data_IF_652879319380
#
_entry.id   IF_652879319380
#
_cell.length_a   1.000
_cell.length_b   1.000
_cell.length_c   1.000
_cell.angle_alpha   90.00
_cell.angle_beta   90.00
_cell.angle_gamma   90.00
#
_symmetry.space_group_name_H-M   'P 1'
#
loop_
_entity.id
_entity.type
_entity.pdbx_description
1 polymer ?
#
# COMPACT_ATOMS: atom_id res chain seq x y z
N UNK A 1 20.65 24.16 -47.19
CA UNK A 1 19.63 24.82 -47.48
C UNK A 1 20.01 25.72 -48.47
N UNK A 2 19.59 25.57 -50.07
CA UNK A 2 20.45 26.65 -51.17
C UNK A 2 19.98 28.29 -51.04
N UNK A 3 21.12 29.10 -51.23
CA UNK A 3 20.96 30.63 -51.03
C UNK A 3 19.87 31.23 -51.37
N UNK A 4 19.02 30.76 -52.71
CA UNK A 4 18.00 30.82 -52.77
C UNK A 4 16.55 31.24 -51.84
N UNK A 5 16.05 29.65 -51.36
CA UNK A 5 15.57 29.40 -50.31
C UNK A 5 15.35 30.34 -48.58
N UNK A 6 16.77 30.62 -48.63
CA UNK A 6 17.26 31.36 -47.35
C UNK A 6 16.97 33.11 -47.70
N UNK A 7 17.41 33.53 -49.26
CA UNK A 7 16.58 34.93 -49.34
C UNK A 7 15.03 34.99 -49.27
N UNK A 8 14.51 33.83 -49.98
CA UNK A 8 12.90 34.07 -50.03
C UNK A 8 12.31 33.73 -48.43
N UNK A 9 13.30 33.09 -47.64
CA UNK A 9 12.77 33.14 -46.17
C UNK A 9 12.82 34.16 -45.30
N UNK A 10 13.44 34.89 -45.48
CA UNK A 10 14.17 36.16 -44.91
C UNK A 10 12.84 37.51 -45.37
N UNK A 11 12.87 37.26 -46.72
CA UNK A 11 11.95 38.10 -47.05
C UNK A 11 10.62 37.84 -46.42
N UNK A 12 10.08 37.00 -46.61
CA UNK A 12 9.02 36.49 -45.94
C UNK A 12 8.93 36.89 -44.52
N UNK A 13 9.90 36.45 -43.75
CA UNK A 13 10.16 36.91 -42.30
C UNK A 13 10.05 38.58 -41.93
N UNK A 14 10.87 39.15 -42.91
CA UNK A 14 10.55 40.88 -43.22
C UNK A 14 8.94 41.24 -43.05
N UNK A 15 8.71 40.74 -44.02
CA UNK A 15 7.35 41.10 -44.34
C UNK A 15 5.78 40.81 -43.72
N UNK A 16 6.41 39.17 -42.66
CA UNK A 16 5.54 38.99 -41.62
C UNK A 16 5.97 39.77 -40.54
N UNK A 17 6.98 40.40 -40.41
CA UNK A 17 7.12 41.21 -39.05
C UNK A 17 6.70 42.39 -39.50
N UNK A 18 6.75 43.14 -40.28
CA UNK A 18 6.23 44.60 -40.60
C UNK A 18 4.46 44.53 -40.25
N UNK A 19 3.64 42.97 -39.73
CA UNK A 19 2.57 42.82 -39.98
C UNK A 19 2.16 42.36 -38.42
N UNK A 20 3.28 42.17 -37.58
CA UNK A 20 3.58 41.46 -36.53
C UNK A 20 2.80 42.60 -35.34
N UNK A 21 2.27 41.97 -34.42
CA UNK A 21 1.83 43.00 -33.26
C UNK A 21 2.48 42.90 -32.04
N UNK A 22 3.24 43.89 -31.06
CA UNK A 22 4.24 43.98 -30.43
C UNK A 22 3.69 43.46 -29.07
N UNK A 23 4.86 42.41 -28.90
CA UNK A 23 4.51 41.30 -27.61
C UNK A 23 3.91 42.38 -26.42
N UNK A 24 4.38 43.71 -25.87
CA UNK A 24 3.43 44.58 -25.20
C UNK A 24 3.07 45.93 -25.53
N UNK A 25 1.89 46.26 -25.71
CA UNK A 25 0.55 45.55 -24.50
C UNK A 25 0.30 44.55 -25.37
N UNK A 26 -0.02 44.46 -26.41
CA UNK A 26 -0.96 43.55 -27.29
C UNK A 26 -0.92 42.17 -27.28
N UNK A 27 -0.11 41.32 -27.27
CA UNK A 27 -0.14 40.35 -26.98
C UNK A 27 -0.52 39.85 -25.63
N UNK A 28 0.75 39.86 -25.09
CA UNK A 28 0.43 39.94 -23.13
C UNK A 28 -1.54 40.13 -22.84
N UNK A 29 -1.77 41.25 -23.38
CA UNK A 29 -3.48 41.49 -22.94
C UNK A 29 -4.02 40.21 -23.55
N UNK A 30 -3.72 39.64 -24.60
CA UNK A 30 -4.65 39.01 -25.32
C UNK A 30 -4.25 37.58 -24.44
N UNK A 31 -2.99 37.38 -24.24
CA UNK A 31 -2.58 35.80 -23.56
C UNK A 31 -3.46 35.94 -21.77
N UNK A 32 -3.08 37.71 -21.18
CA UNK A 32 -3.71 37.83 -20.12
C UNK A 32 -5.36 37.44 -20.43
N UNK A 33 -6.00 37.83 -21.18
CA UNK A 33 -7.73 37.57 -21.42
C UNK A 33 -8.16 36.01 -21.51
N UNK A 34 -7.62 35.51 -22.16
CA UNK A 34 -7.28 33.95 -22.64
C UNK A 34 -7.23 33.50 -21.19
N UNK A 35 -5.89 33.74 -20.07
CA UNK A 35 -5.65 33.03 -19.32
C UNK A 35 -6.55 33.31 -17.88
N UNK A 36 -7.47 34.16 -18.12
CA UNK A 36 -8.86 34.50 -17.05
C UNK A 36 -9.59 33.77 -17.85
N UNK A 37 -10.05 33.99 -19.00
CA UNK A 37 -11.64 32.86 -19.46
C UNK A 37 -10.84 31.68 -19.09
N UNK A 38 -9.95 31.22 -19.14
CA UNK A 38 -9.70 29.83 -18.68
C UNK A 38 -10.05 29.16 -17.09
N UNK A 39 -9.18 30.36 -16.54
CA UNK A 39 -9.18 30.43 -14.80
C UNK A 39 -10.61 30.88 -14.91
N UNK A 40 -11.18 31.47 -14.73
CA UNK A 40 -12.74 31.95 -14.66
C UNK A 40 -13.95 30.09 -15.01
N UNK A 41 -12.99 29.81 -16.05
CA UNK A 41 -13.94 28.54 -16.98
C UNK A 41 -13.53 27.43 -15.77
N UNK A 42 -12.46 27.12 -15.17
CA UNK A 42 -11.97 26.30 -14.05
C UNK A 42 -12.57 26.29 -13.08
N UNK A 43 -12.80 26.87 -12.57
CA UNK A 43 -13.51 27.68 -11.17
C UNK A 43 -15.09 27.55 -11.51
N UNK A 44 -15.79 27.89 -12.45
CA UNK A 44 -17.02 27.43 -12.83
C UNK A 44 -17.29 26.10 -12.79
N UNK A 45 -16.46 25.03 -13.59
CA UNK A 45 -16.58 23.57 -13.70
C UNK A 45 -16.16 23.10 -12.21
N UNK A 46 -15.41 23.44 -11.49
CA UNK A 46 -15.20 23.21 -10.00
C UNK A 46 -16.19 23.86 -9.39
N UNK A 47 -17.05 24.76 -9.28
CA UNK A 47 -18.09 25.12 -8.64
C UNK A 47 -19.34 24.24 -8.94
N UNK A 48 -19.59 23.99 -10.11
CA UNK A 48 -20.89 23.52 -11.09
C UNK A 48 -21.38 21.96 -10.72
N UNK A 49 -20.31 21.66 -11.16
CA UNK A 49 -19.71 20.04 -11.19
C UNK A 49 -19.05 19.27 -10.35
N UNK A 50 -18.11 20.29 -9.14
CA UNK A 50 -17.30 19.71 -8.21
C UNK A 50 -16.52 18.75 -8.91
N UNK A 51 -15.14 18.75 -7.61
CA UNK A 51 -14.04 17.66 -8.09
C UNK A 51 -14.55 16.04 -7.46
N UNK A 52 -14.70 15.03 -8.07
CA UNK A 52 -14.74 13.77 -7.72
C UNK A 52 -13.34 13.38 -7.03
N UNK A 53 -13.33 13.58 -5.58
CA UNK A 53 -12.46 13.44 -4.84
C UNK A 53 -12.56 12.71 -3.57
N UNK A 54 -11.99 11.41 -3.76
CA UNK A 54 -12.50 10.52 -2.96
C UNK A 54 -11.88 10.40 -1.62
N UNK A 55 -12.43 9.57 -0.78
CA UNK A 55 -11.60 9.70 0.81
C UNK A 55 -10.95 9.55 1.12
N UNK A 56 -10.11 9.94 2.24
CA UNK A 56 -8.85 9.72 2.67
C UNK A 56 -8.66 8.55 2.97
N UNK A 57 -7.35 8.01 2.22
CA UNK A 57 -6.80 6.87 2.55
C UNK A 57 -7.14 6.12 4.21
N UNK A 58 -8.21 4.53 3.86
CA UNK A 58 -8.10 4.09 5.03
C UNK A 58 -7.92 2.73 4.62
N UNK A 59 -6.86 2.04 5.79
CA UNK A 59 -5.97 1.29 5.40
C UNK A 59 -6.75 -0.52 5.84
N UNK A 60 -8.25 0.09 6.48
CA UNK A 60 -9.06 -0.98 6.62
C UNK A 60 -9.92 -1.50 6.12
N UNK A 61 -10.27 -0.60 4.83
CA UNK A 61 -11.32 -1.14 3.40
C UNK A 61 -10.32 -1.32 2.69
N UNK A 62 -11.40 -2.51 1.86
CA UNK A 62 -11.05 -2.69 0.42
C UNK A 62 -11.12 -2.18 -0.29
N UNK A 63 -10.54 -1.53 -1.11
CA UNK A 63 -10.16 -0.08 -2.05
C UNK A 63 -10.02 -0.45 -3.47
N UNK A 64 -10.95 -0.24 -4.57
CA UNK A 64 -10.11 -0.50 -5.68
C UNK A 64 -9.61 0.62 -6.23
N UNK A 65 -8.61 0.66 -6.83
CA UNK A 65 -7.54 1.90 -7.21
C UNK A 65 -8.28 2.12 -8.75
N UNK A 66 -9.32 3.06 -8.99
CA UNK A 66 -8.71 3.33 -10.65
C UNK A 66 -7.66 4.47 -10.55
N UNK A 67 -7.28 4.41 -12.27
CA UNK A 67 -6.31 4.94 -12.44
C UNK A 67 -6.97 6.26 -13.03
N UNK A 68 -6.19 7.65 -12.78
CA UNK A 68 -6.64 8.92 -13.28
C UNK A 68 -6.90 8.78 -14.88
N UNK A 69 -7.75 9.65 -15.50
CA UNK A 69 -8.30 9.82 -16.82
C UNK A 69 -7.21 9.58 -17.41
N UNK A 70 -5.68 10.69 -17.74
CA UNK A 70 -4.66 10.93 -18.32
C UNK A 70 -4.11 9.46 -18.44
N UNK A 71 -4.02 9.13 -17.65
CA UNK A 71 -3.52 7.12 -17.64
C UNK A 71 -4.36 6.29 -18.47
N UNK A 72 -5.20 6.28 -18.40
CA UNK A 72 -6.14 5.19 -18.68
C UNK A 72 -5.48 4.51 -19.82
N UNK A 73 -5.07 5.53 -21.08
CA UNK A 73 -4.54 4.38 -21.98
C UNK A 73 -3.29 3.51 -21.51
N UNK A 74 -2.22 3.75 -20.24
CA UNK A 74 -1.32 3.30 -20.55
C UNK A 74 -1.97 2.16 -19.41
N UNK A 75 -2.84 2.16 -18.78
CA UNK A 75 -3.69 0.70 -18.18
C UNK A 75 -4.63 -0.04 -18.87
N UNK A 76 -5.54 0.40 -20.16
CA UNK A 76 -5.27 -0.55 -20.82
C UNK A 76 -4.24 -1.31 -21.72
N UNK A 77 -3.29 -0.40 -22.18
CA UNK A 77 -2.09 -0.82 -22.85
C UNK A 77 -1.68 -2.11 -21.66
N UNK A 78 -1.28 -1.68 -20.85
CA UNK A 78 -0.32 -2.75 -19.49
C UNK A 78 -1.41 -4.11 -19.43
N UNK A 79 -2.64 -4.41 -19.76
CA UNK A 79 -3.61 -5.01 -20.11
C UNK A 79 -3.04 -6.25 -21.28
N UNK A 80 -2.14 -6.06 -21.77
CA UNK A 80 -1.50 -6.57 -23.08
C UNK A 80 -0.55 -7.38 -23.16
N UNK A 81 0.32 -6.47 -21.64
CA UNK A 81 1.74 -6.85 -21.18
C UNK A 81 2.01 -7.61 -19.98
N UNK A 82 1.65 -9.06 -19.98
CA UNK A 82 1.42 -9.69 -18.62
C UNK A 82 3.11 -10.53 -18.13
N UNK A 83 3.09 -10.21 -16.86
CA UNK A 83 4.26 -11.16 -16.18
C UNK A 83 5.20 -10.27 -16.36
N UNK A 84 6.26 -10.94 -16.85
CA UNK A 84 7.84 -9.91 -17.16
C UNK A 84 7.62 -8.99 -17.82
N UNK A 85 6.71 -8.83 -19.23
CA UNK A 85 6.66 -8.07 -19.81
C UNK A 85 6.09 -6.74 -19.69
N UNK A 86 5.82 -6.82 -17.78
CA UNK A 86 5.14 -5.18 -17.67
C UNK A 86 5.94 -4.45 -17.43
N UNK A 87 7.17 -4.73 -17.31
CA UNK A 87 8.28 -3.06 -17.07
C UNK A 87 8.17 -2.69 -18.43
N UNK A 88 8.39 -3.38 -19.70
CA UNK A 88 8.08 -2.96 -21.22
C UNK A 88 6.99 -2.15 -21.32
N UNK A 89 5.87 -2.30 -20.77
CA UNK A 89 4.41 -1.88 -21.35
C UNK A 89 4.43 -0.41 -20.42
N UNK A 90 5.11 -0.20 -19.22
CA UNK A 90 5.01 0.63 -18.06
C UNK A 90 6.40 1.71 -18.50
N UNK A 91 7.61 0.95 -18.29
CA UNK A 91 8.92 1.69 -18.78
C UNK A 91 9.53 1.89 -19.66
N UNK A 92 9.54 0.48 -20.52
CA UNK A 92 10.53 1.05 -21.79
C UNK A 92 9.85 1.56 -22.92
N UNK A 93 8.49 1.18 -23.18
CA UNK A 93 7.71 1.61 -24.33
C UNK A 93 7.57 3.17 -24.03
N UNK A 94 6.78 3.85 -23.32
CA UNK A 94 6.47 5.17 -22.29
C UNK A 94 8.09 6.00 -23.02
N UNK A 95 9.07 4.88 -22.25
CA UNK A 95 10.78 5.59 -22.52
C UNK A 95 10.78 6.32 -23.99
N UNK A 96 10.86 4.75 -24.92
CA UNK A 96 11.31 5.38 -25.60
C UNK A 96 10.70 6.39 -26.62
N UNK A 97 9.43 6.26 -26.75
CA UNK A 97 7.91 7.53 -27.18
C UNK A 97 9.15 8.24 -26.64
N UNK A 98 9.28 8.89 -24.85
CA UNK A 98 9.62 10.18 -25.02
C UNK A 98 11.10 10.45 -25.44
N UNK A 99 12.04 9.35 -25.24
CA UNK A 99 13.14 9.79 -25.84
C UNK A 99 12.82 10.00 -27.74
N UNK A 100 12.45 9.21 -28.06
CA UNK A 100 12.07 9.53 -29.99
C UNK A 100 11.56 11.37 -30.13
N UNK A 101 10.46 11.84 -29.33
CA UNK A 101 9.96 12.94 -28.88
C UNK A 101 11.30 13.84 -28.70
N UNK A 102 11.97 13.78 -27.67
CA UNK A 102 13.13 14.26 -27.29
C UNK A 102 14.36 14.61 -28.62
N UNK A 103 14.54 13.43 -29.16
CA UNK A 103 15.62 13.07 -30.29
C UNK A 103 14.97 13.51 -31.59
N UNK A 104 13.49 14.34 -31.42
CA UNK A 104 12.64 14.70 -32.90
C UNK A 104 13.68 15.35 -33.46
N UNK A 105 14.62 17.10 -32.97
CA UNK A 105 15.24 17.85 -33.90
C UNK A 105 16.51 17.61 -34.64
N UNK A 106 17.09 15.97 -34.30
CA UNK A 106 18.35 15.15 -35.22
C UNK A 106 17.15 14.01 -35.97
N UNK A 107 16.26 13.72 -35.54
CA UNK A 107 15.35 12.51 -36.50
C UNK A 107 15.13 13.61 -37.50
N UNK A 108 14.60 14.76 -36.87
CA UNK A 108 13.56 15.28 -38.44
C UNK A 108 14.15 16.72 -38.81
N UNK A 109 14.92 16.12 -39.53
CA UNK A 109 15.92 16.97 -40.89
C UNK A 109 15.46 17.83 -41.87
N UNK A 110 13.88 18.02 -41.75
CA UNK A 110 13.18 18.65 -42.81
C UNK A 110 13.53 20.46 -42.79
N UNK A 111 13.63 20.82 -43.59
CA UNK A 111 14.10 21.92 -43.74
C UNK A 111 12.68 23.07 -43.73
N UNK A 112 11.76 22.21 -43.86
CA UNK A 112 10.12 22.75 -43.90
C UNK A 112 9.56 23.03 -42.35
N UNK A 113 9.16 24.21 -41.55
CA UNK A 113 8.94 23.91 -40.06
C UNK A 113 7.54 23.90 -39.77
N UNK A 114 6.74 24.29 -40.92
CA UNK A 114 5.16 24.15 -41.20
C UNK A 114 5.09 22.82 -40.77
N UNK A 115 3.64 22.48 -39.91
CA UNK A 115 3.25 21.11 -39.95
C UNK A 115 2.75 20.53 -41.47
N UNK A 116 2.64 20.61 -41.97
CA UNK A 116 1.80 20.57 -42.99
C UNK A 116 2.99 19.75 -44.25
N UNK A 117 3.84 20.52 -43.74
CA UNK A 117 5.41 20.61 -44.16
C UNK A 117 6.40 19.29 -44.16
N UNK A 118 5.76 18.34 -42.99
CA UNK A 118 6.09 17.21 -42.62
C UNK A 118 5.40 15.97 -42.10
N UNK A 119 4.50 15.41 -43.36
CA UNK A 119 3.70 14.45 -43.37
C UNK A 119 3.93 13.37 -42.67
N UNK A 120 5.11 12.98 -42.72
CA UNK A 120 5.90 11.43 -42.30
C UNK A 120 5.41 11.80 -40.32
N UNK A 121 5.97 13.01 -39.94
CA UNK A 121 5.97 13.02 -38.54
C UNK A 121 5.01 13.42 -37.96
N UNK A 122 3.73 14.55 -38.79
CA UNK A 122 2.42 14.66 -38.23
C UNK A 122 1.65 13.05 -38.11
N UNK A 123 1.65 12.64 -39.37
CA UNK A 123 1.14 11.23 -39.31
C UNK A 123 1.57 9.85 -38.18
N UNK A 124 2.49 10.02 -37.94
CA UNK A 124 3.32 9.01 -36.82
C UNK A 124 2.39 9.71 -35.53
N UNK A 125 3.12 11.01 -35.42
CA UNK A 125 2.82 11.38 -34.34
C UNK A 125 0.95 11.57 -34.21
N UNK A 126 0.12 11.96 -35.11
CA UNK A 126 -0.91 11.49 -35.00
C UNK A 126 -1.74 9.97 -34.86
N UNK A 127 -0.86 9.71 -35.62
CA UNK A 127 -1.27 7.77 -35.12
C UNK A 127 -1.11 7.44 -33.91
N UNK A 128 -0.13 7.64 -33.08
CA UNK A 128 0.29 7.50 -31.82
C UNK A 128 -1.03 8.42 -31.23
N UNK A 129 -1.38 9.44 -31.16
CA UNK A 129 -2.54 10.14 -30.87
C UNK A 129 -3.71 9.42 -30.50
N UNK A 130 -4.04 8.41 -31.56
CA UNK A 130 -5.20 7.99 -32.30
C UNK A 130 -5.11 6.97 -31.02
N UNK A 131 -4.18 5.89 -31.21
CA UNK A 131 -3.98 4.94 -30.19
C UNK A 131 -4.19 5.48 -28.73
N UNK A 132 -3.60 6.16 -28.57
CA UNK A 132 -3.89 6.91 -27.01
C UNK A 132 -5.23 7.16 -26.64
N UNK A 133 -5.62 7.71 -27.32
CA UNK A 133 -7.10 7.98 -27.29
C UNK A 133 -8.32 6.67 -27.78
N UNK A 134 -7.85 5.95 -28.50
CA UNK A 134 -8.66 4.61 -28.92
C UNK A 134 -8.93 3.79 -28.03
N UNK A 135 -7.45 3.53 -26.97
CA UNK A 135 -7.08 2.90 -25.77
C UNK A 135 -7.83 3.87 -24.55
N UNK A 136 -7.50 4.76 -24.21
CA UNK A 136 -8.64 5.65 -23.09
C UNK A 136 -10.21 4.96 -23.35
N UNK A 137 -10.51 5.01 -24.49
CA UNK A 137 -12.48 5.05 -25.03
C UNK A 137 -12.21 3.40 -24.21
N UNK A 138 -11.70 2.19 -24.81
CA UNK A 138 -11.21 1.33 -24.56
C UNK A 138 -11.97 0.84 -23.16
N UNK A 139 -10.77 1.67 -22.53
CA UNK A 139 -10.16 1.78 -21.21
C UNK A 139 -11.73 1.93 -20.04
N UNK A 140 -12.53 2.79 -21.04
CA UNK A 140 -13.89 3.89 -20.31
C UNK A 140 -15.20 2.48 -20.52
N UNK A 141 -14.94 2.26 -21.54
CA UNK A 141 -15.92 1.08 -22.30
C UNK A 141 -15.88 -0.44 -21.36
N UNK A 142 -14.74 -0.99 -21.60
CA UNK A 142 -14.12 -2.29 -20.52
C UNK A 142 -14.27 -1.53 -19.05
N UNK A 143 -15.68 -1.41 -18.68
CA UNK A 143 -15.51 -1.52 -17.28
C UNK A 143 -14.58 -2.39 -16.79
N UNK A 144 -13.28 -1.88 -15.37
CA UNK A 144 -12.68 -2.75 -14.87
C UNK A 144 -13.29 -4.04 -14.55
N UNK A 145 -13.16 -4.90 -14.13
CA UNK A 145 -13.31 -6.54 -13.69
C UNK A 145 -12.98 -5.72 -12.41
N UNK A 146 -14.07 -6.24 -11.26
CA UNK A 146 -13.78 -5.53 -9.87
C UNK A 146 -12.08 -6.16 -9.37
N UNK A 147 -11.38 -5.01 -9.25
CA UNK A 147 -10.23 -5.80 -8.42
C UNK A 147 -10.49 -6.50 -7.18
N UNK A 148 -9.95 -7.73 -7.94
CA UNK A 148 -10.55 -9.20 -7.25
C UNK A 148 -10.86 -9.95 -8.09
N UNK A 149 -10.79 -9.92 -9.58
CA UNK A 149 -10.13 -10.66 -10.31
C UNK A 149 -8.96 -10.31 -11.00
N UNK A 150 -7.90 -10.47 -10.41
CA UNK A 150 -6.49 -11.60 -10.35
C UNK A 150 -6.78 -12.73 -11.29
N UNK A 151 -6.43 -12.87 -11.77
CA UNK A 151 -6.61 -14.26 -12.56
C UNK A 151 -6.27 -15.35 -10.92
N UNK A 152 -7.08 -15.87 -10.92
CA UNK A 152 -7.67 -16.28 -9.16
C UNK A 152 -6.14 -16.93 -8.63
N UNK A 153 -5.35 -16.45 -7.35
CA UNK A 153 -4.45 -17.31 -7.20
C UNK A 153 -5.49 -18.36 -6.56
N UNK A 154 -5.18 -19.41 -6.59
CA UNK A 154 -5.87 -20.83 -6.24
C UNK A 154 -7.20 -20.47 -5.11
N UNK A 155 -8.21 -20.63 -5.29
CA UNK A 155 -9.31 -20.12 -4.56
C UNK A 155 -9.18 -20.78 -3.11
N UNK A 156 -8.49 -22.27 -3.09
CA UNK A 156 -8.24 -22.54 -1.74
C UNK A 156 -6.99 -21.95 -1.17
N UNK A 157 -6.19 -21.40 -1.87
CA UNK A 157 -5.07 -20.74 -1.19
C UNK A 157 -5.59 -19.55 -0.47
N UNK A 158 -6.54 -18.71 -1.43
CA UNK A 158 -7.51 -17.45 -1.19
C UNK A 158 -8.13 -17.58 0.25
N UNK A 159 -8.85 -19.44 0.32
CA UNK A 159 -9.44 -19.23 1.48
C UNK A 159 -8.67 -19.53 2.61
N UNK A 160 -7.61 -20.03 2.61
CA UNK A 160 -6.55 -20.62 3.36
C UNK A 160 -5.39 -19.29 3.75
N UNK A 161 -5.42 -18.06 3.23
CA UNK A 161 -5.31 -17.09 3.45
C UNK A 161 -5.72 -15.70 4.78
N UNK A 162 -7.14 -15.86 3.95
CA UNK A 162 -8.44 -15.13 4.74
C UNK A 162 -8.25 -16.16 6.31
N UNK A 163 -8.59 -17.52 6.25
CA UNK A 163 -9.02 -18.12 7.47
C UNK A 163 -8.16 -18.81 8.56
N UNK A 164 -6.60 -19.13 7.78
CA UNK A 164 -5.56 -19.80 8.03
C UNK A 164 -4.03 -19.70 8.61
N UNK A 165 -3.84 -18.44 7.42
CA UNK A 165 -2.18 -17.98 7.39
C UNK A 165 -1.78 -16.89 8.49
N UNK A 166 -2.77 -16.31 9.00
CA UNK A 166 -2.67 -15.27 10.21
C UNK A 166 -2.17 -16.44 11.49
N UNK A 167 -2.45 -17.80 11.94
CA UNK A 167 -1.52 -18.06 12.87
C UNK A 167 -0.81 -19.23 12.38
N UNK A 168 -1.16 -19.28 11.31
CA UNK A 168 -0.19 -20.74 10.50
C UNK A 168 0.87 -20.26 9.62
N UNK A 169 1.33 -19.29 9.30
CA UNK A 169 1.81 -18.81 8.41
C UNK A 169 1.61 -19.37 6.99
N UNK A 170 2.49 -18.83 6.01
CA UNK A 170 2.29 -19.31 4.36
C UNK A 170 3.28 -20.74 4.37
N UNK A 171 3.47 -21.55 5.62
CA UNK A 171 3.56 -23.15 4.88
C UNK A 171 3.40 -23.83 6.20
N UNK A 172 2.44 -24.97 6.40
CA UNK A 172 2.29 -25.91 7.26
C UNK A 172 3.13 -27.23 7.28
N UNK A 173 3.31 -27.78 8.16
CA UNK A 173 4.03 -29.07 8.43
C UNK A 173 3.14 -30.25 9.02
N UNK A 174 1.98 -30.97 8.39
CA UNK A 174 1.63 -31.96 9.37
C UNK A 174 2.10 -33.44 9.19
N UNK A 175 1.83 -34.03 10.47
CA UNK A 175 2.72 -35.11 10.65
C UNK A 175 1.73 -36.29 9.65
N UNK A 176 2.12 -37.26 9.06
CA UNK A 176 1.52 -38.73 8.78
C UNK A 176 0.25 -39.13 9.93
N UNK A 177 -1.03 -39.28 9.21
CA UNK A 177 -2.05 -40.13 9.74
C UNK A 177 -2.50 -39.03 10.78
N UNK A 178 -2.39 -37.86 10.07
CA UNK A 178 -3.40 -36.85 11.19
C UNK A 178 -4.57 -36.69 9.89
N UNK A 179 -6.28 -36.71 10.79
CA UNK A 179 -6.93 -36.29 10.33
C UNK A 179 -7.31 -34.63 10.18
N UNK A 180 -6.62 -34.03 9.02
CA UNK A 180 -6.88 -33.04 9.08
C UNK A 180 -8.69 -32.40 9.09
N UNK A 181 -9.57 -33.02 8.10
CA UNK A 181 -11.02 -32.13 8.28
C UNK A 181 -11.59 -32.55 9.49
N UNK A 182 -11.07 -33.55 10.52
CA UNK A 182 -11.82 -33.80 11.71
C UNK A 182 -11.15 -32.58 12.54
N UNK A 183 -9.70 -32.30 12.53
CA UNK A 183 -9.19 -31.29 13.02
C UNK A 183 -9.57 -30.01 13.10
N UNK A 184 -9.96 -29.57 11.42
CA UNK A 184 -10.07 -28.30 11.14
C UNK A 184 -11.49 -27.80 11.23
N UNK A 185 -12.55 -29.04 11.51
CA UNK A 185 -13.73 -28.94 11.82
C UNK A 185 -14.18 -28.86 13.18
N UNK A 186 -13.52 -29.53 14.06
CA UNK A 186 -13.72 -29.57 15.41
C UNK A 186 -12.95 -28.47 16.33
N UNK A 187 -12.08 -28.40 15.71
CA UNK A 187 -10.60 -27.49 16.64
C UNK A 187 -9.63 -28.67 17.35
N UNK A 188 -9.04 -27.98 17.91
CA UNK A 188 -7.89 -28.84 18.39
C UNK A 188 -6.68 -29.19 18.07
N UNK A 189 -5.43 -28.51 18.23
CA UNK A 189 -3.95 -28.64 18.41
C UNK A 189 -2.86 -27.72 19.50
N UNK A 190 -2.14 -28.33 19.88
CA UNK A 190 -1.12 -27.67 20.82
C UNK A 190 -0.42 -26.95 20.20
N UNK A 191 0.04 -25.60 20.76
CA UNK A 191 1.26 -24.54 20.47
C UNK A 191 1.14 -23.52 20.17
N UNK A 192 1.50 -22.84 20.38
CA UNK A 192 1.66 -21.10 19.61
C UNK A 192 3.39 -21.18 18.73
N UNK A 193 3.41 -21.19 17.36
CA UNK A 193 4.73 -20.89 16.96
C UNK A 193 5.89 -20.78 17.59
N UNK A 194 7.11 -20.94 17.23
CA UNK A 194 8.20 -20.42 17.60
C UNK A 194 8.99 -18.89 16.72
N UNK A 195 8.94 -17.87 17.18
CA UNK A 195 8.89 -17.10 16.70
C UNK A 195 10.65 -16.66 16.52
N UNK A 196 11.39 -17.45 16.87
CA UNK A 196 12.86 -17.43 16.92
C UNK A 196 13.60 -16.95 15.31
N UNK A 197 12.45 -17.47 14.45
CA UNK A 197 13.52 -17.29 12.89
C UNK A 197 12.69 -16.04 12.54
N UNK A 198 11.86 -15.16 12.70
CA UNK A 198 11.42 -14.05 12.78
C UNK A 198 11.79 -12.95 13.56
N UNK A 199 11.81 -12.81 14.82
CA UNK A 199 12.20 -11.69 15.78
C UNK A 199 13.61 -12.01 16.42
N UNK A 200 14.55 -11.34 16.75
CA UNK A 200 15.96 -11.01 17.14
C UNK A 200 15.63 -11.69 18.89
N UNK A 201 17.03 -11.44 19.48
CA UNK A 201 16.76 -11.92 20.82
C UNK A 201 16.44 -10.90 21.42
N UNK A 202 16.91 -9.22 21.21
CA UNK A 202 16.65 -8.07 21.67
C UNK A 202 14.75 -7.82 21.53
N UNK A 203 14.56 -7.90 20.23
CA UNK A 203 12.89 -7.95 19.67
C UNK A 203 11.57 -8.93 20.81
N UNK A 204 11.95 -10.24 20.93
CA UNK A 204 11.82 -11.18 22.15
C UNK A 204 11.53 -10.73 23.01
N UNK A 205 12.99 -9.90 23.90
CA UNK A 205 13.23 -9.38 24.92
C UNK A 205 11.93 -7.99 25.23
N UNK A 206 11.58 -7.42 23.90
CA UNK A 206 10.84 -5.85 23.96
C UNK A 206 9.38 -6.68 24.11
N UNK A 207 9.43 -7.35 23.67
CA UNK A 207 7.64 -7.85 23.46
C UNK A 207 7.60 -8.75 24.59
N UNK A 208 8.34 -9.51 25.21
CA UNK A 208 8.40 -10.32 26.70
C UNK A 208 7.93 -9.30 27.59
N UNK A 209 8.92 -7.96 27.76
CA UNK A 209 8.79 -7.02 28.85
C UNK A 209 7.37 -6.18 28.70
N UNK A 210 6.83 -6.02 27.02
CA UNK A 210 5.56 -5.69 27.09
C UNK A 210 4.13 -6.65 27.86
N UNK A 211 4.25 -7.68 27.48
CA UNK A 211 3.47 -8.61 27.98
C UNK A 211 3.49 -8.71 29.49
N UNK A 212 4.49 -9.00 29.96
CA UNK A 212 4.99 -8.78 31.36
C UNK A 212 4.35 -7.90 32.22
N UNK A 213 4.05 -6.53 31.67
CA UNK A 213 3.92 -5.78 32.10
C UNK A 213 2.26 -5.16 32.23
N UNK A 214 1.77 -6.15 32.96
CA UNK A 214 0.30 -6.36 33.04
C UNK A 214 -0.16 -5.09 33.38
N UNK A 215 0.31 -4.94 34.54
CA UNK A 215 -0.51 -3.35 35.16
C UNK A 215 -0.24 -2.08 34.77
N UNK A 216 1.01 -1.93 33.79
CA UNK A 216 0.74 -0.26 32.74
C UNK A 216 -0.25 -0.70 31.83
N UNK A 217 -0.88 -1.61 30.88
CA UNK A 217 -1.25 -1.82 30.00
C UNK A 217 -3.35 -1.69 30.73
N UNK A 218 -3.01 -2.55 31.57
CA UNK A 218 -4.44 -2.31 32.33
C UNK A 218 -4.48 -0.88 33.22
N UNK A 219 -3.88 -0.49 33.32
CA UNK A 219 -4.00 1.42 33.89
C UNK A 219 -3.88 1.95 32.75
N UNK A 220 -3.77 1.86 31.85
CA UNK A 220 -3.60 1.94 30.07
C UNK A 220 -5.05 2.72 29.79
N UNK A 221 -5.78 1.24 29.41
CA UNK A 221 -6.63 0.57 29.26
C UNK A 221 -8.27 1.08 29.75
N UNK A 222 -7.72 1.33 31.17
CA UNK A 222 -8.70 1.75 32.02
C UNK A 222 -8.46 3.45 31.90
N UNK A 223 -7.75 4.04 31.55
CA UNK A 223 -7.33 5.95 32.03
C UNK A 223 -7.42 6.64 30.85
N UNK A 224 -6.72 5.62 29.50
CA UNK A 224 -5.74 6.76 28.34
C UNK A 224 -6.44 6.60 27.34
N UNK A 225 -7.01 5.01 26.80
CA UNK A 225 -7.54 4.82 25.84
C UNK A 225 -8.72 5.42 25.18
N UNK A 226 -9.72 6.32 25.84
CA UNK A 226 -10.72 7.21 25.54
C UNK A 226 -10.19 8.02 24.73
N UNK A 227 -9.18 8.74 25.18
CA UNK A 227 -8.78 9.73 24.61
C UNK A 227 -6.99 9.50 23.30
N UNK A 228 -6.69 8.90 23.88
CA UNK A 228 -4.95 8.52 23.39
C UNK A 228 -5.38 7.02 22.68
N UNK A 229 -5.08 6.71 21.03
CA UNK A 229 -4.30 5.72 20.70
C UNK A 229 -2.72 5.91 21.07
N UNK A 230 -2.41 4.12 21.70
CA UNK A 230 -1.06 3.65 22.29
C UNK A 230 0.05 3.84 21.02
N UNK A 231 -0.36 3.61 19.97
CA UNK A 231 1.02 3.76 18.90
C UNK A 231 1.00 5.59 18.41
N UNK A 232 0.10 6.21 18.41
CA UNK A 232 0.46 7.98 18.43
C UNK A 232 0.93 8.15 19.60
N UNK A 233 1.00 7.81 20.89
CA UNK A 233 1.86 8.04 22.04
C UNK A 233 3.41 7.19 21.72
N UNK A 234 3.51 6.45 21.23
CA UNK A 234 4.75 5.64 21.00
C UNK A 234 5.73 6.62 19.92
N UNK A 235 5.49 7.47 19.29
CA UNK A 235 6.16 8.47 18.24
C UNK A 235 6.92 10.15 19.53
N UNK A 236 6.13 9.82 20.72
CA UNK A 236 6.33 11.09 21.64
C UNK A 236 7.65 10.48 22.55
N UNK A 237 8.56 11.27 22.59
CA UNK A 237 9.88 11.17 23.53
C UNK A 237 9.25 10.88 24.71
N UNK A 238 10.59 9.91 25.51
CA UNK A 238 10.14 9.33 27.39
C UNK A 238 9.81 10.64 28.14
N UNK A 239 10.48 11.52 27.73
CA UNK A 239 10.80 12.85 28.58
C UNK A 239 9.50 13.45 28.60
N UNK A 240 8.51 13.99 27.32
CA UNK A 240 6.99 14.05 27.13
C UNK A 240 5.94 13.26 27.66
N UNK A 241 6.19 12.04 27.61
CA UNK A 241 5.07 11.22 28.42
C UNK A 241 5.40 11.17 29.32
N UNK A 242 6.43 11.25 30.63
CA UNK A 242 6.55 11.29 32.09
C UNK A 242 5.72 12.89 32.29
N UNK A 243 6.41 14.16 31.14
CA UNK A 243 6.00 15.00 31.77
C UNK A 243 3.93 15.17 31.81
N UNK A 244 3.49 14.44 30.84
CA UNK A 244 2.26 14.39 30.78
C UNK A 244 1.49 13.47 32.19
N UNK A 245 2.19 12.94 31.86
CA UNK A 245 1.74 11.71 33.16
C UNK A 245 2.19 12.78 34.74
N UNK A 246 2.94 13.45 34.69
CA UNK A 246 3.27 13.74 35.73
C UNK A 246 2.28 15.63 36.19
N UNK A 247 2.77 15.95 35.26
CA UNK A 247 2.11 17.28 35.30
C UNK A 247 0.73 17.21 34.90
N UNK A 248 -0.21 16.59 34.64
CA UNK A 248 -1.53 16.65 34.01
C UNK A 248 -2.53 18.02 33.12
N UNK A 249 -2.76 18.49 33.91
CA UNK A 249 -3.79 19.79 33.00
C UNK A 249 -1.81 20.91 32.86
N UNK A 250 -1.27 20.69 33.43
CA UNK A 250 0.17 21.52 33.69
C UNK A 250 0.97 21.14 32.00
N UNK A 251 0.50 19.97 31.48
CA UNK A 251 1.14 19.77 30.45
C UNK A 251 0.42 19.99 29.46
N UNK A 252 1.38 21.22 28.21
CA UNK A 252 1.09 22.07 27.49
C UNK A 252 -0.67 21.63 26.84
N UNK A 253 -0.03 20.62 25.90
CA UNK A 253 -1.60 19.59 25.37
C UNK A 253 -2.58 19.34 26.13
N UNK A 254 -2.55 19.19 27.27
CA UNK A 254 -3.34 19.26 28.48
C UNK A 254 -3.87 20.38 29.20
N UNK A 255 -3.40 21.41 28.31
CA UNK A 255 -3.89 22.28 29.39
C UNK A 255 -5.72 22.76 29.14
N UNK A 256 -6.13 22.28 27.59
CA UNK A 256 -7.41 23.17 27.73
C UNK A 256 -8.44 21.41 27.72
N UNK A 257 -7.67 20.40 28.23
CA UNK A 257 -8.80 19.19 27.79
C UNK A 257 -8.94 18.46 29.40
N UNK A 258 -10.65 18.07 29.24
CA UNK A 258 -10.97 17.52 30.50
C UNK A 258 -10.06 16.42 30.91
N UNK A 259 -9.43 16.41 31.29
CA UNK A 259 -8.61 14.76 31.88
C UNK A 259 -9.49 14.00 32.84
N UNK A 260 -9.92 12.91 32.72
CA UNK A 260 -10.50 11.66 33.48
C UNK A 260 -9.92 11.94 34.41
N UNK A 261 -10.73 11.25 35.96
CA UNK A 261 -10.44 11.70 36.96
C UNK A 261 -9.74 10.71 37.56
N UNK A 262 -9.72 9.67 37.28
CA UNK A 262 -8.72 7.96 36.84
C UNK A 262 -7.32 8.65 36.71
N UNK A 263 -7.05 9.17 36.04
CA UNK A 263 -5.88 9.76 35.50
C UNK A 263 -5.25 10.52 36.52
N UNK A 264 -5.73 11.48 36.94
CA UNK A 264 -5.51 12.32 37.82
C UNK A 264 -5.10 11.90 39.17
N UNK A 265 -5.32 10.66 39.64
CA UNK A 265 -5.65 9.81 40.44
C UNK A 265 -4.64 9.01 40.83
N UNK A 266 -3.60 8.63 39.63
CA UNK A 266 -2.26 7.92 39.32
C UNK A 266 -1.67 8.05 40.76
N UNK A 267 -0.67 7.26 41.05
CA UNK A 267 0.11 7.34 42.04
C UNK A 267 1.69 7.27 41.46
N UNK A 268 2.23 7.71 42.11
CA UNK A 268 4.09 7.62 41.28
C UNK A 268 4.29 5.80 40.82
N UNK A 269 3.94 4.91 41.57
CA UNK A 269 4.01 3.68 40.63
C UNK A 269 3.00 3.17 39.75
N UNK A 270 2.29 3.87 39.83
CA UNK A 270 1.40 3.38 38.65
C UNK A 270 1.43 4.17 37.40
N UNK A 271 1.99 5.66 37.35
CA UNK A 271 2.41 6.53 36.58
C UNK A 271 3.80 5.80 35.86
N UNK A 272 4.89 5.18 36.26
CA UNK A 272 6.05 4.22 36.37
C UNK A 272 5.67 2.96 35.61
N UNK A 273 4.34 2.58 35.97
CA UNK A 273 3.81 1.15 34.89
C UNK A 273 3.43 1.57 34.20
N UNK A 274 2.48 2.61 33.54
CA UNK A 274 2.31 3.40 32.41
C UNK A 274 3.26 3.48 31.52
N UNK A 275 4.37 4.31 32.41
CA UNK A 275 5.88 4.60 31.78
C UNK A 275 6.23 3.83 30.93
N UNK A 276 6.84 2.40 31.95
CA UNK A 276 7.38 0.75 31.53
C UNK A 276 6.90 0.88 30.11
N UNK A 277 5.64 0.57 30.59
CA UNK A 277 4.80 0.39 29.11
C UNK A 277 4.68 1.00 27.67
N UNK A 278 4.88 1.91 28.07
CA UNK A 278 5.19 2.94 27.02
C UNK A 278 6.07 3.35 26.47
N UNK A 279 7.50 3.11 27.29
CA UNK A 279 8.72 3.21 26.65
C UNK A 279 9.16 1.56 26.17
N UNK A 280 8.64 0.90 26.17
CA UNK A 280 8.75 -0.06 25.18
C UNK A 280 8.22 -0.26 23.98
N UNK A 281 7.97 1.17 23.01
CA UNK A 281 7.39 1.16 21.88
C UNK A 281 7.51 -0.05 20.51
N UNK A 282 8.93 -0.32 20.59
CA UNK A 282 9.12 -2.09 20.12
C UNK A 282 8.62 -3.69 20.16
N UNK A 283 8.12 -3.62 21.67
CA UNK A 283 7.43 -4.59 22.03
C UNK A 283 6.03 -4.75 21.73
N UNK A 284 4.90 -3.37 21.79
CA UNK A 284 4.22 -3.05 21.04
C UNK A 284 3.81 -3.36 19.79
N UNK A 285 4.36 -2.90 19.23
CA UNK A 285 4.83 -2.63 17.60
C UNK A 285 4.71 -4.53 16.88
N UNK A 286 5.91 -4.84 17.71
CA UNK A 286 6.09 -6.17 17.58
C UNK A 286 4.81 -7.21 18.07
N UNK A 287 4.16 -6.60 18.80
CA UNK A 287 3.00 -7.41 19.53
C UNK A 287 1.64 -6.97 18.61
N UNK A 288 1.52 -6.31 18.02
CA UNK A 288 0.45 -5.48 17.18
C UNK A 288 0.69 -6.17 15.82
N UNK A 289 2.20 -6.34 15.41
CA UNK A 289 2.37 -6.83 13.83
C UNK A 289 2.58 -8.64 14.15
N UNK A 290 2.84 -9.17 15.45
CA UNK A 290 2.62 -10.68 15.17
C UNK A 290 2.18 -11.27 16.39
N UNK A 291 1.79 -10.69 17.06
CA UNK A 291 0.77 -11.53 17.97
C UNK A 291 -0.87 -11.50 18.24
N UNK A 292 -1.06 -9.92 17.53
CA UNK A 292 -2.58 -9.55 17.97
C UNK A 292 -3.65 -10.20 16.70
N UNK A 293 -3.23 -10.71 15.91
CA UNK A 293 -4.09 -11.64 15.31
C UNK A 293 -4.66 -12.89 16.13
N UNK A 294 -3.84 -13.25 17.11
CA UNK A 294 -4.63 -14.61 17.83
C UNK A 294 -4.53 -14.38 18.95
N UNK A 295 -4.05 -13.14 19.56
CA UNK A 295 -3.95 -12.56 21.02
C UNK A 295 -5.11 -11.50 21.57
N UNK A 296 -5.69 -10.54 20.35
CA UNK A 296 -5.79 -9.42 20.46
C UNK A 296 -5.16 -8.28 21.24
N UNK A 297 -5.46 -7.02 21.80
CA UNK A 297 -4.87 -6.26 21.87
C UNK A 297 -3.44 -6.51 23.08
N UNK A 298 -3.67 -7.29 24.15
CA UNK A 298 -2.57 -7.72 24.96
C UNK A 298 -3.48 -9.14 25.27
N UNK A 299 -2.03 -10.05 26.21
CA UNK A 299 -2.57 -10.91 26.67
C UNK A 299 -1.51 -11.05 28.02
N UNK A 300 -1.98 -12.00 29.06
CA UNK A 300 -1.92 -11.62 30.18
C UNK A 300 -0.90 -12.72 30.69
N UNK A 301 0.27 -12.69 30.84
CA UNK A 301 0.94 -13.82 31.27
C UNK A 301 1.64 -13.79 33.01
N UNK A 302 1.03 -14.71 33.61
CA UNK A 302 1.49 -15.06 35.65
C UNK A 302 2.53 -15.76 36.10
N UNK A 303 3.79 -15.58 34.90
CA UNK A 303 4.57 -16.28 34.68
C UNK A 303 6.05 -15.91 35.05
N UNK A 304 7.16 -16.03 34.87
CA UNK A 304 8.53 -15.35 35.07
C UNK A 304 8.88 -14.56 34.02
N UNK A 305 9.19 -13.98 33.55
CA UNK A 305 9.85 -13.34 32.15
C UNK A 305 10.66 -13.91 31.59
N UNK A 306 11.60 -14.63 32.00
CA UNK A 306 12.39 -15.68 31.19
C UNK A 306 12.02 -17.11 30.39
N UNK A 307 10.46 -17.67 31.12
CA UNK A 307 9.67 -17.87 31.40
C UNK A 307 9.12 -17.80 29.78
N UNK A 308 8.57 -16.46 29.50
CA UNK A 308 7.75 -16.36 28.49
C UNK A 308 9.03 -16.08 27.41
N UNK A 309 9.67 -15.43 27.70
CA UNK A 309 10.88 -15.18 26.34
C UNK A 309 10.98 -16.59 26.17
N UNK A 310 11.40 -17.70 27.01
CA UNK A 310 11.28 -19.26 25.97
C UNK A 310 9.93 -19.76 25.56
N UNK A 311 9.09 -19.43 25.39
CA UNK A 311 8.00 -19.80 25.03
C UNK A 311 7.91 -18.70 23.61
N UNK A 312 8.16 -17.16 23.83
CA UNK A 312 7.95 -16.87 22.51
C UNK A 312 9.16 -17.53 21.42
N UNK A 313 10.32 -17.43 21.99
CA UNK A 313 11.66 -18.12 21.38
C UNK A 313 11.33 -19.90 20.69
N UNK A 314 10.49 -20.46 21.54
CA UNK A 314 10.39 -22.07 21.24
C UNK A 314 8.92 -22.30 20.22
N UNK A 315 7.98 -21.51 20.48
CA UNK A 315 6.99 -21.93 20.71
C UNK A 315 6.75 -22.77 21.79
N UNK A 316 5.31 -22.65 22.12
CA UNK A 316 4.89 -23.09 23.38
C UNK A 316 3.32 -23.76 23.54
N UNK A 317 2.18 -24.56 23.99
CA UNK A 317 1.54 -24.99 24.31
C UNK A 317 0.75 -23.44 25.07
N UNK A 318 -0.16 -23.56 24.56
CA UNK A 318 -1.05 -22.25 25.02
C UNK A 318 -2.35 -21.96 24.36
N UNK A 319 -2.89 -22.37 23.24
CA UNK A 319 -4.56 -22.60 22.63
C UNK A 319 -4.87 -23.04 21.68
N UNK A 320 -5.89 -24.04 21.67
CA UNK A 320 -7.02 -24.60 20.84
C UNK A 320 -7.38 -23.83 20.00
N UNK A 321 -6.71 -24.90 18.78
CA UNK A 321 -7.01 -23.98 17.30
C UNK A 321 -9.07 -23.90 17.30
N UNK A 322 -9.66 -23.20 16.95
CA UNK A 322 -10.75 -22.97 16.85
C UNK A 322 -11.17 -23.72 16.04
N UNK A 323 -12.62 -24.15 16.30
CA UNK A 323 -13.80 -25.23 15.29
C UNK A 323 -13.86 -24.13 14.06
N UNK A 324 -13.40 -24.41 13.21
CA UNK A 324 -14.28 -23.87 11.77
C UNK A 324 -15.41 -24.60 11.81
N UNK A 325 -15.64 -25.64 12.25
CA UNK A 325 -17.18 -26.13 11.97
C UNK A 325 -18.25 -25.35 12.03
N UNK A 326 -18.78 -24.81 11.52
CA UNK A 326 -20.28 -23.76 11.45
C UNK A 326 -19.61 -22.29 10.68
N UNK A 327 -18.41 -22.34 10.70
CA UNK A 327 -18.00 -21.21 10.08
C UNK A 327 -17.47 -21.47 8.85
N UNK A 328 -16.84 -22.17 8.35
CA UNK A 328 -17.23 -22.78 6.48
C UNK A 328 -17.87 -23.58 5.97
N UNK A 329 -17.88 -23.89 5.45
CA UNK A 329 -19.28 -25.39 4.78
C UNK A 329 -17.75 -26.34 4.77
N UNK A 330 -18.41 -27.70 4.70
CA UNK A 330 -17.94 -29.07 5.15
C UNK A 330 -17.43 -29.18 3.64
N UNK A 331 -17.44 -28.29 2.94
CA UNK A 331 -16.86 -28.33 1.48
C UNK A 331 -15.41 -27.51 1.65
N UNK A 332 -15.56 -26.64 2.31
CA UNK A 332 -14.21 -25.89 2.03
C UNK A 332 -13.29 -25.78 3.07
N UNK A 333 -14.07 -27.05 4.14
CA UNK A 333 -12.90 -27.74 5.16
C UNK A 333 -12.31 -28.85 4.46
N UNK A 334 -12.91 -29.32 3.62
CA UNK A 334 -12.30 -30.41 2.85
C UNK A 334 -11.07 -29.79 1.73
N UNK A 335 -11.48 -28.79 1.49
CA UNK A 335 -10.51 -28.09 0.53
C UNK A 335 -9.07 -27.22 0.87
N UNK A 336 -9.44 -27.50 2.12
CA UNK A 336 -8.04 -26.85 3.05
C UNK A 336 -7.41 -27.76 3.69
N UNK A 337 -8.33 -28.60 4.51
CA UNK A 337 -7.43 -29.65 4.37
C UNK A 337 -6.17 -30.41 3.55
N UNK A 338 -6.80 -30.46 1.79
CA UNK A 338 -6.40 -31.23 1.04
C UNK A 338 -5.13 -30.10 0.81
N UNK A 339 -5.25 -28.88 0.54
CA UNK A 339 -4.66 -27.85 0.54
C UNK A 339 -3.21 -27.76 1.64
N UNK A 340 -3.31 -28.17 2.73
CA UNK A 340 -2.55 -28.05 3.92
C UNK A 340 -1.32 -29.16 3.42
N UNK A 341 -1.90 -30.36 2.75
CA UNK A 341 -1.03 -31.63 2.92
C UNK A 341 0.09 -31.47 1.67
N UNK A 342 -0.92 -31.18 0.73
CA UNK A 342 -0.44 -30.62 -1.04
C UNK A 342 -1.03 -29.06 -1.53
N UNK A 343 -0.68 -27.86 -1.10
CA UNK A 343 -0.64 -26.67 -1.74
C UNK A 343 -0.34 -26.85 -2.84
N UNK A 344 0.09 -27.93 -3.75
CA UNK A 344 0.19 -28.14 -5.32
C UNK A 344 -0.94 -28.00 -5.90
N UNK A 345 -1.82 -26.90 -5.63
CA UNK A 345 -2.76 -26.53 -6.77
C UNK A 345 -1.95 -26.43 -8.18
N UNK A 346 -1.51 -27.20 -8.87
CA UNK A 346 -0.96 -26.83 -9.92
C UNK A 346 0.25 -26.25 -10.22
N UNK A 347 0.77 -26.09 -9.32
CA UNK A 347 2.71 -25.97 -9.74
C UNK A 347 3.08 -26.86 -10.40
N UNK A 348 3.43 -26.62 -12.17
CA UNK A 348 4.51 -27.74 -12.24
C UNK A 348 5.52 -27.93 -12.16
N UNK A 349 6.52 -28.76 -12.42
CA UNK A 349 7.96 -28.91 -11.75
C UNK A 349 8.53 -27.54 -12.84
N UNK A 350 8.04 -27.51 -13.65
CA UNK A 350 8.32 -25.78 -14.47
C UNK A 350 8.17 -24.32 -13.89
N UNK A 351 6.68 -24.47 -13.20
CA UNK A 351 7.14 -23.70 -12.11
C UNK A 351 7.31 -23.23 -10.98
N UNK A 352 7.85 -24.00 -10.22
CA UNK A 352 9.08 -24.45 -9.01
C UNK A 352 10.53 -24.22 -9.63
N UNK A 353 10.86 -24.73 -10.63
CA UNK A 353 12.32 -23.97 -11.13
C UNK A 353 12.11 -22.44 -11.32
N UNK A 354 11.33 -22.02 -12.00
CA UNK A 354 11.38 -20.81 -12.55
C UNK A 354 10.92 -19.94 -10.88
N UNK A 355 10.38 -20.39 -9.75
CA UNK A 355 10.33 -19.62 -8.52
C UNK A 355 11.71 -19.85 -7.80
N UNK A 356 12.27 -21.23 -7.92
CA UNK A 356 13.57 -21.42 -7.58
C UNK A 356 14.74 -20.17 -8.08
N UNK A 357 14.45 -20.47 -9.38
CA UNK A 357 15.22 -19.69 -10.81
C UNK A 357 15.36 -18.37 -10.40
N UNK A 358 13.99 -17.36 -10.12
CA UNK A 358 13.52 -15.82 -10.51
C UNK A 358 13.16 -15.33 -9.26
N UNK A 359 12.89 -15.90 -7.79
CA UNK A 359 12.25 -15.42 -6.88
C UNK A 359 12.80 -15.52 -5.91
N UNK A 360 13.24 -16.66 -5.06
CA UNK A 360 13.98 -17.12 -4.36
C UNK A 360 14.96 -16.96 -3.44
N UNK A 361 16.30 -16.04 -4.17
CA UNK A 361 17.01 -14.85 -3.84
C UNK A 361 16.75 -14.16 -3.13
N UNK A 362 14.81 -14.01 -3.13
CA UNK A 362 14.68 -12.37 -2.64
C UNK A 362 13.39 -13.03 -1.40
N UNK A 363 12.69 -13.80 -1.99
CA UNK A 363 11.67 -14.46 -0.98
C UNK A 363 11.70 -15.94 -0.18
N UNK A 364 13.06 -16.14 -0.25
CA UNK A 364 13.09 -17.92 0.27
C UNK A 364 12.55 -18.89 -0.45
#
# INVERSE_FOLDING_TARGET
MRDQDKRDYLEKYREAKKNGIPFFPDALFKDAVVALGLFALLIFLSAAIGAVLDERADPTVEFDPEPEWYFLFLFQLLKYFPGSLEFVGVVVLPGIVIMALLALPWLDRSTRRHFTGRPVVISVTGLLAIGAIALTVVALVEEAPPSGVSASGDPVAVLYTANCSGCHGGTLTVPEGIDLVRVIAAGGHEGMPSWSADLSADEIDALAGFVVSPQGNEIFNQTCVECHDVTALVEAGPADLRSALEDGTGFAPHADVVLPPAMVALDRREINAVLNFLAAPDGQRLFTANCSSCHGSAVAFDGEVEELREIIRTGGEHLDMPAMGGLLSDEDITLLAEYVVSPVGNFTAEARALFDQLCSECHG
#
